data_IF_906220800612
#
_entry.id   IF_906220800612
#
_cell.length_a   1.000
_cell.length_b   1.000
_cell.length_c   1.000
_cell.angle_alpha   90.00
_cell.angle_beta   90.00
_cell.angle_gamma   90.00
#
_symmetry.space_group_name_H-M   'P 1'
#
loop_
_entity.id
_entity.type
_entity.pdbx_description
1 polymer ?
#
# COMPACT_ATOMS: atom_id res chain seq x y z
N UNK A 1 15.05 10.86 -18.48
CA UNK A 1 14.20 10.12 -17.68
C UNK A 1 12.86 10.43 -18.16
N UNK A 2 12.28 9.15 -18.16
CA UNK A 2 11.10 9.11 -18.56
C UNK A 2 9.89 9.85 -17.43
N UNK A 3 8.98 10.37 -17.21
CA UNK A 3 7.97 10.98 -16.26
C UNK A 3 7.84 10.12 -14.82
N UNK A 4 7.78 8.77 -15.62
CA UNK A 4 7.02 7.66 -14.89
C UNK A 4 8.36 7.10 -13.93
N UNK A 5 9.61 7.21 -14.25
CA UNK A 5 10.99 7.01 -14.13
C UNK A 5 11.01 7.94 -12.57
N UNK A 6 11.01 9.21 -13.27
CA UNK A 6 10.98 10.48 -12.24
C UNK A 6 10.37 10.25 -11.06
N UNK A 7 8.71 9.90 -11.36
CA UNK A 7 7.70 9.70 -10.16
C UNK A 7 8.16 8.84 -9.27
N UNK A 8 8.95 7.06 -9.96
CA UNK A 8 9.52 6.24 -9.10
C UNK A 8 10.76 6.54 -8.25
N UNK A 9 11.67 6.90 -8.63
CA UNK A 9 12.25 7.76 -7.99
C UNK A 9 12.05 8.57 -6.85
N UNK A 10 11.36 9.75 -6.92
CA UNK A 10 10.85 10.95 -6.22
C UNK A 10 9.98 9.92 -5.27
N UNK A 11 9.04 9.02 -5.62
CA UNK A 11 8.58 8.06 -4.23
C UNK A 11 9.69 6.96 -3.62
N UNK A 12 10.40 6.91 -3.86
CA UNK A 12 11.51 5.93 -3.78
C UNK A 12 12.74 6.95 -2.55
N UNK A 13 12.79 7.84 -2.50
CA UNK A 13 13.92 8.58 -1.82
C UNK A 13 12.35 9.29 -0.99
N UNK A 14 11.67 9.55 -0.99
CA UNK A 14 10.41 9.92 0.04
C UNK A 14 10.31 8.85 1.05
N UNK A 15 9.95 7.45 0.41
CA UNK A 15 9.87 6.29 1.71
C UNK A 15 11.39 6.09 2.32
N UNK A 16 12.83 6.31 1.97
CA UNK A 16 13.73 6.62 2.32
C UNK A 16 13.76 7.50 3.81
N UNK A 17 13.45 8.78 2.96
CA UNK A 17 13.53 9.73 3.98
C UNK A 17 12.26 9.77 5.41
N UNK A 18 11.37 8.69 5.17
CA UNK A 18 10.62 8.63 5.93
C UNK A 18 11.03 7.44 7.04
N UNK A 19 11.77 6.37 7.20
CA UNK A 19 12.43 5.74 7.48
C UNK A 19 13.47 6.08 7.99
N UNK A 20 14.01 7.10 7.78
CA UNK A 20 15.05 7.53 8.49
C UNK A 20 14.35 8.28 9.71
N UNK A 21 13.56 9.08 9.19
CA UNK A 21 12.93 9.70 10.42
C UNK A 21 11.91 8.73 11.32
N UNK A 22 11.58 7.80 10.66
CA UNK A 22 11.28 6.68 11.86
C UNK A 22 12.31 5.85 12.57
N UNK A 23 13.43 5.67 11.93
CA UNK A 23 14.93 5.43 13.14
C UNK A 23 15.41 5.96 13.67
N UNK A 24 14.85 7.58 13.88
CA UNK A 24 15.23 8.38 14.41
C UNK A 24 14.80 8.78 15.87
N UNK A 25 13.35 8.61 15.22
CA UNK A 25 12.24 8.43 16.23
C UNK A 25 11.90 9.98 16.31
N UNK A 26 11.63 10.36 15.10
CA UNK A 26 11.12 11.60 14.46
C UNK A 26 9.52 11.27 14.75
N UNK A 27 9.05 12.59 15.42
CA UNK A 27 6.83 12.98 14.88
C UNK A 27 6.72 13.26 13.82
N UNK A 28 6.00 11.64 13.01
CA UNK A 28 5.66 11.99 12.34
C UNK A 28 4.19 11.63 11.93
N UNK A 29 3.71 12.67 11.18
CA UNK A 29 2.20 12.64 11.37
C UNK A 29 1.41 12.31 9.93
N UNK A 30 -0.40 12.50 9.74
CA UNK A 30 -0.87 12.15 8.74
C UNK A 30 -0.31 10.88 8.14
N UNK A 31 -0.39 11.04 7.04
CA UNK A 31 0.26 9.96 5.47
C UNK A 31 1.40 9.38 5.87
N UNK A 32 2.48 10.17 6.26
CA UNK A 32 3.73 10.15 7.06
C UNK A 32 4.00 8.95 8.08
N UNK A 33 3.06 8.94 8.83
CA UNK A 33 2.73 8.23 10.23
C UNK A 33 2.50 6.67 9.87
N UNK A 34 1.40 7.15 9.13
CA UNK A 34 0.66 5.90 8.27
C UNK A 34 2.17 4.86 7.39
N UNK A 35 2.72 5.59 6.68
CA UNK A 35 3.75 4.79 6.02
C UNK A 35 4.75 4.18 7.02
N UNK A 36 5.55 5.04 7.58
CA UNK A 36 6.16 4.32 8.92
C UNK A 36 5.64 3.51 9.89
N UNK A 37 4.27 3.40 10.16
CA UNK A 37 3.75 1.96 11.08
C UNK A 37 4.04 1.08 9.71
N UNK A 38 2.88 1.46 8.56
CA UNK A 38 3.03 -0.10 7.23
C UNK A 38 4.69 -0.36 7.54
N UNK A 39 5.53 0.13 7.17
CA UNK A 39 6.98 -0.06 6.91
C UNK A 39 7.68 -0.87 8.12
N UNK A 40 7.54 -0.76 9.06
CA UNK A 40 7.88 -1.23 10.21
C UNK A 40 7.10 -2.36 10.79
N UNK A 41 5.99 -2.38 10.20
CA UNK A 41 5.12 -4.12 10.42
C UNK A 41 6.01 -4.82 8.87
N UNK A 42 6.73 -4.55 8.66
CA UNK A 42 6.94 -5.40 7.28
C UNK A 42 8.69 -5.84 6.89
N UNK A 43 9.12 -6.26 8.31
CA UNK A 43 10.43 -6.32 8.37
C UNK A 43 10.97 -7.16 7.06
N UNK A 44 10.38 -7.76 6.29
CA UNK A 44 10.79 -8.60 5.14
C UNK A 44 11.36 -7.51 3.97
N UNK A 45 11.51 -6.12 4.23
CA UNK A 45 11.48 -5.21 3.04
C UNK A 45 12.04 -4.26 3.74
N UNK A 46 12.62 -4.45 5.02
CA UNK A 46 13.12 -3.21 5.86
C UNK A 46 14.52 -2.81 4.73
N UNK A 47 15.10 -3.44 4.23
CA UNK A 47 16.36 -3.46 3.08
C UNK A 47 15.99 -3.18 2.06
N UNK A 48 14.91 -2.57 1.24
CA UNK A 48 14.02 -1.97 0.83
C UNK A 48 14.15 -0.54 1.03
N UNK A 49 13.99 -0.26 2.17
CA UNK A 49 13.67 1.21 2.69
C UNK A 49 14.77 2.04 2.75
N UNK A 50 16.25 0.76 3.40
CA UNK A 50 17.05 1.32 3.78
C UNK A 50 18.07 1.86 2.45
N UNK A 51 17.53 1.21 1.83
CA UNK A 51 18.74 1.45 0.37
C UNK A 51 17.69 2.14 -0.73
N UNK A 52 16.83 2.56 -0.45
CA UNK A 52 15.54 3.08 -1.22
C UNK A 52 16.60 4.43 -1.92
N UNK A 53 17.22 5.09 -1.50
CA UNK A 53 17.58 6.11 -2.24
C UNK A 53 19.03 5.35 -3.17
N UNK A 54 19.06 4.60 -3.16
CA UNK A 54 20.11 3.93 -4.21
C UNK A 54 19.60 3.12 -5.36
N UNK A 55 18.74 2.24 -5.50
CA UNK A 55 18.56 1.50 -6.15
C UNK A 55 17.56 2.30 -7.50
N UNK A 56 17.45 3.51 -7.54
CA UNK A 56 17.53 4.07 -8.55
C UNK A 56 15.46 3.49 -9.32
N UNK A 57 14.60 4.08 -10.14
CA UNK A 57 13.69 4.14 -10.60
C UNK A 57 13.56 2.41 -11.41
N UNK A 58 14.29 1.55 -11.06
CA UNK A 58 14.20 -0.15 -11.57
C UNK A 58 13.62 -1.13 -11.14
N UNK A 59 12.90 -1.92 -11.80
CA UNK A 59 11.71 -2.66 -11.19
C UNK A 59 12.85 -3.41 -9.92
N UNK A 60 12.21 -3.40 -8.67
CA UNK A 60 12.92 -4.54 -7.77
C UNK A 60 11.65 -4.75 -7.03
N UNK A 61 12.37 -5.95 -6.55
CA UNK A 61 11.09 -7.20 -5.94
C UNK A 61 12.17 -7.96 -5.27
N UNK A 62 11.65 -8.35 -4.25
CA UNK A 62 11.80 -9.25 -3.03
C UNK A 62 10.86 -10.13 -3.11
N UNK A 63 11.24 -11.74 -3.01
CA UNK A 63 10.60 -13.03 -3.52
C UNK A 63 9.58 -12.57 -4.29
N UNK A 64 9.51 -12.01 -5.85
CA UNK A 64 8.69 -11.44 -6.60
C UNK A 64 6.94 -10.71 -6.37
N UNK A 65 7.83 -9.73 -5.15
CA UNK A 65 7.05 -9.02 -4.76
C UNK A 65 7.48 -7.55 -4.83
N UNK A 66 6.69 -6.35 -5.32
CA UNK A 66 7.86 -5.09 -5.48
C UNK A 66 7.18 -4.25 -3.63
N UNK A 67 8.06 -4.32 -3.37
CA UNK A 67 8.09 -3.82 -1.83
C UNK A 67 7.43 -2.52 -1.78
N UNK A 68 7.56 -1.39 -2.53
CA UNK A 68 7.34 -0.01 -2.96
C UNK A 68 5.71 -0.10 -3.38
N UNK A 69 5.53 -0.99 -4.59
CA UNK A 69 3.96 -1.05 -4.69
C UNK A 69 3.25 -1.93 -3.50
N UNK A 70 3.31 -2.91 -2.79
CA UNK A 70 2.92 -3.14 -1.80
C UNK A 70 2.59 -2.50 -0.31
N UNK A 71 3.43 -1.55 0.04
CA UNK A 71 4.09 -0.68 0.92
C UNK A 71 2.75 0.53 0.60
N UNK A 72 2.60 1.14 -0.70
CA UNK A 72 1.65 2.49 -0.85
C UNK A 72 -0.08 1.43 -1.08
N UNK A 73 -0.52 0.23 -1.59
CA UNK A 73 -1.12 -0.29 -1.25
C UNK A 73 -1.96 -0.74 0.07
N UNK A 74 -1.29 -0.73 1.26
CA UNK A 74 -0.86 -1.00 2.39
C UNK A 74 -1.73 0.28 2.43
N UNK A 75 -0.95 1.49 2.58
CA UNK A 75 -1.01 2.87 2.74
C UNK A 75 -2.27 3.39 2.32
N UNK A 76 -2.59 3.16 1.14
CA UNK A 76 -4.03 3.20 0.77
C UNK A 76 -5.47 2.79 1.36
N UNK A 77 -5.22 1.14 1.74
CA UNK A 77 -6.09 0.72 2.36
C UNK A 77 -6.58 1.48 3.68
N UNK A 78 -5.35 1.51 4.45
CA UNK A 78 -5.18 2.53 5.82
C UNK A 78 -5.60 3.56 5.72
N UNK A 79 -5.53 4.61 4.67
CA UNK A 79 -5.96 5.78 4.69
C UNK A 79 -7.71 5.87 4.33
N UNK A 80 -8.13 4.68 3.55
CA UNK A 80 -9.87 4.40 3.44
C UNK A 80 -10.67 4.01 4.42
N UNK A 81 -9.82 3.39 5.26
CA UNK A 81 -10.34 2.94 6.46
C UNK A 81 -10.85 4.48 7.65
N UNK A 82 -9.59 5.10 8.00
CA UNK A 82 -9.48 5.97 8.29
C UNK A 82 -10.61 7.15 7.59
N UNK A 83 -10.93 7.46 6.57
CA UNK A 83 -11.61 7.65 5.90
C UNK A 83 -13.05 7.31 6.00
N UNK A 84 -12.79 6.20 6.20
CA UNK A 84 -14.35 5.35 5.88
C UNK A 84 -14.96 5.54 4.51
N UNK A 85 -13.94 5.70 3.78
CA UNK A 85 -13.95 6.17 2.19
C UNK A 85 -13.51 4.91 1.55
N UNK A 86 -14.33 3.96 0.05
CA UNK A 86 -15.47 3.82 0.43
C UNK A 86 -15.61 2.95 1.71
N UNK A 87 -16.73 2.97 2.38
CA UNK A 87 -17.32 2.28 3.62
C UNK A 87 -17.39 1.12 3.32
N UNK A 88 -17.38 0.45 2.18
CA UNK A 88 -17.01 -1.17 1.68
C UNK A 88 -15.90 -1.92 2.67
N UNK A 89 -14.71 -0.55 2.75
CA UNK A 89 -13.77 -1.00 3.41
C UNK A 89 -13.88 -1.93 4.43
N UNK A 90 -13.92 -0.77 5.44
CA UNK A 90 -14.33 -0.80 6.86
C UNK A 90 -15.41 -2.46 7.12
N UNK A 91 -16.50 -2.35 6.42
CA UNK A 91 -17.27 -3.71 6.51
C UNK A 91 -16.83 -4.87 5.97
N UNK A 92 -16.03 -4.71 5.07
CA UNK A 92 -14.52 -5.86 4.34
C UNK A 92 -14.05 -6.50 5.11
N UNK A 93 -12.98 -5.32 6.08
CA UNK A 93 -12.31 -5.63 7.38
C UNK A 93 -13.37 -6.29 8.47
N UNK A 94 -14.53 -5.74 8.82
CA UNK A 94 -15.27 -6.68 10.17
C UNK A 94 -15.66 -7.82 9.21
N UNK A 95 -15.92 -7.77 8.31
CA UNK A 95 -16.31 -9.48 7.94
C UNK A 95 -14.90 -10.13 8.02
N UNK A 96 -14.25 -10.04 7.58
CA UNK A 96 -12.89 -10.71 7.37
C UNK A 96 -12.03 -11.29 9.12
N UNK A 97 -12.34 -10.25 9.90
CA UNK A 97 -12.19 -10.55 11.32
C UNK A 97 -13.32 -11.28 11.87
N UNK A 98 -14.61 -11.04 11.77
CA UNK A 98 -15.35 -12.21 12.20
C UNK A 98 -14.76 -13.52 11.61
N UNK A 99 -13.98 -13.60 10.83
CA UNK A 99 -13.67 -14.80 10.50
C UNK A 99 -12.55 -15.41 10.85
N UNK A 100 -12.39 -14.48 11.54
CA UNK A 100 -11.23 -14.83 12.59
C UNK A 100 -9.38 -14.41 11.79
N UNK A 101 -9.53 -13.50 10.57
CA UNK A 101 -8.29 -13.19 9.72
C UNK A 101 -7.93 -12.39 10.76
N UNK A 102 -6.15 -11.93 11.22
CA UNK A 102 -5.74 -11.07 11.78
C UNK A 102 -5.80 -9.85 11.03
N UNK A 103 -5.74 -8.45 11.42
CA UNK A 103 -6.13 -7.18 10.78
C UNK A 103 -4.92 -7.19 9.90
N UNK A 104 -3.62 -7.36 9.69
CA UNK A 104 -2.72 -7.21 8.77
C UNK A 104 -2.84 -7.87 7.54
N UNK A 105 -3.27 -9.68 7.80
CA UNK A 105 -3.99 -10.22 6.36
C UNK A 105 -5.09 -9.85 6.10
N UNK A 106 -6.35 -8.93 7.02
CA UNK A 106 -7.55 -8.73 6.16
C UNK A 106 -7.08 -7.35 5.74
N UNK A 107 -6.13 -6.50 5.77
CA UNK A 107 -5.53 -5.22 5.01
C UNK A 107 -5.08 -5.85 3.79
N UNK A 108 -4.27 -7.04 3.63
CA UNK A 108 -3.85 -8.00 2.64
C UNK A 108 -4.84 -8.21 1.78
N UNK A 109 -5.86 -8.84 1.86
CA UNK A 109 -6.80 -9.39 1.44
C UNK A 109 -7.65 -8.62 0.57
N UNK A 110 -7.74 -6.91 1.00
CA UNK A 110 -8.53 -6.18 0.78
C UNK A 110 -7.38 -5.06 -0.15
N UNK A 111 -6.29 -5.09 -0.09
CA UNK A 111 -5.31 -4.46 -1.05
C UNK A 111 -5.27 -5.44 -2.00
N UNK A 112 -5.91 -6.88 -2.30
CA UNK A 112 -5.42 -8.03 -3.34
C UNK A 112 -6.72 -7.16 -3.98
N UNK A 113 -8.18 -6.98 -3.58
CA UNK A 113 -9.35 -6.36 -4.27
C UNK A 113 -8.75 -5.12 -4.97
N UNK A 114 -7.95 -3.62 -4.69
CA UNK A 114 -8.10 -3.18 -5.02
C UNK A 114 -6.94 -3.16 -6.21
N UNK A 115 -6.24 -4.25 -6.59
CA UNK A 115 -4.71 -4.04 -7.27
C UNK A 115 -5.66 -4.83 -8.47
N UNK A 116 -6.42 -5.73 -8.09
CA UNK A 116 -7.18 -6.19 -9.07
C UNK A 116 -8.27 -5.41 -9.87
N UNK A 117 -9.00 -3.95 -9.66
CA UNK A 117 -9.19 -3.01 -9.96
C UNK A 117 -8.47 -2.10 -10.80
N UNK A 118 -6.74 -2.21 -10.02
CA UNK A 118 -6.00 -0.68 -10.40
C UNK A 118 -5.11 -1.30 -11.73
N UNK A 119 -5.11 -2.68 -11.91
CA UNK A 119 -4.09 -3.13 -12.65
C UNK A 119 -4.04 -3.04 -14.26
N UNK A 120 -5.58 -2.76 -14.63
CA UNK A 120 -5.96 -2.42 -16.01
C UNK A 120 -5.74 -0.41 -15.97
N UNK A 121 -5.90 0.03 -14.99
CA UNK A 121 -5.15 1.31 -15.02
C UNK A 121 -4.07 1.66 -15.28
N UNK A 122 -3.43 0.93 -14.80
CA UNK A 122 -2.04 0.57 -14.24
C UNK A 122 -1.35 0.30 -15.72
N UNK A 123 -2.20 -0.29 -16.75
CA UNK A 123 -1.96 -0.23 -18.53
C UNK A 123 -2.27 0.79 -19.13
N UNK A 124 -3.04 1.64 -18.88
CA UNK A 124 -3.76 2.70 -19.36
C UNK A 124 -4.41 2.28 -20.53
N UNK A 125 -5.15 1.00 -19.65
CA UNK A 125 -6.47 0.36 -20.79
C UNK A 125 -8.03 1.25 -20.05
N UNK A 126 -8.07 1.23 -19.16
CA UNK A 126 -9.45 1.76 -18.63
C UNK A 126 -8.82 2.82 -17.51
N UNK A 127 -9.72 3.40 -17.08
CA UNK A 127 -10.34 4.56 -16.18
C UNK A 127 -11.12 3.65 -14.46
N UNK A 128 -10.31 4.10 -13.54
CA UNK A 128 -10.47 3.58 -12.11
C UNK A 128 -11.93 3.13 -11.63
N UNK A 129 -12.19 2.03 -12.19
CA UNK A 129 -13.81 1.79 -11.72
C UNK A 129 -14.58 1.71 -10.12
N UNK A 130 -14.78 2.25 -9.44
CA UNK A 130 -15.51 2.56 -8.16
C UNK A 130 -16.08 1.21 -7.80
N UNK A 131 -17.03 1.22 -8.87
CA UNK A 131 -18.13 0.46 -8.57
C UNK A 131 -18.15 -0.77 -8.82
N UNK A 132 -17.11 -1.21 -9.80
CA UNK A 132 -16.36 -2.55 -9.25
C UNK A 132 -15.76 -2.91 -8.34
N UNK A 133 -15.14 -1.95 -7.77
CA UNK A 133 -14.11 -1.95 -6.51
C UNK A 133 -14.87 -2.24 -5.25
N UNK A 134 -15.95 -1.38 -5.42
CA UNK A 134 -17.32 -1.30 -3.99
C UNK A 134 -17.93 -2.84 -3.97
N UNK A 135 -18.37 -3.44 -5.46
CA UNK A 135 -18.59 -4.30 -5.90
C UNK A 135 -18.27 -5.82 -4.91
N UNK A 136 -16.35 -5.69 -5.50
CA UNK A 136 -15.92 -6.89 -4.98
C UNK A 136 -15.67 -6.72 -3.38
N UNK A 137 -15.11 -5.68 -2.82
CA UNK A 137 -15.29 -5.34 -1.49
C UNK A 137 -16.24 -6.37 -0.49
N UNK A 138 -17.84 -5.44 -1.53
CA UNK A 138 -19.02 -6.23 -0.75
C UNK A 138 -18.81 -8.21 -0.77
N UNK A 139 -17.98 -8.32 -1.01
CA UNK A 139 -18.37 -9.71 -1.54
C UNK A 139 -17.15 -10.58 -0.19
N UNK A 140 -16.13 -9.82 0.07
CA UNK A 140 -14.98 -10.54 0.44
C UNK A 140 -15.32 -10.58 1.87
N UNK A 141 -14.82 -11.61 2.09
CA UNK A 141 -14.89 -12.16 3.88
C UNK A 141 -16.67 -12.60 4.02
N UNK A 142 -17.50 -13.02 3.05
CA UNK A 142 -18.63 -13.69 3.53
C UNK A 142 -18.54 -15.01 3.31
#
# INVERSE_FOLDING_TARGET
MDSFDALRQASRENLHRIWEATKEGRLLTGEEKRFADAMQAHPEYHNAWEFSDLVGPALYEVEGVNPYLHITAHVIIEAQLEANDPPEVAQALQRLRRNEVDRHQAIHHIAAELFEVMFPVLKGEKAFDIQRYRKRLRRLGR
#
